data_IF_194096550051
#
_entry.id   IF_194096550051
#
_cell.length_a   1.000
_cell.length_b   1.000
_cell.length_c   1.000
_cell.angle_alpha   90.00
_cell.angle_beta   90.00
_cell.angle_gamma   90.00
#
_symmetry.space_group_name_H-M   'P 1'
#
loop_
_entity.id
_entity.type
_entity.pdbx_description
1 polymer ?
#
# COMPACT_ATOMS: atom_id res chain seq x y z
N UNK A 1 9.23 8.22 -16.20
CA UNK A 1 8.19 9.08 -15.33
C UNK A 1 7.98 8.19 -14.29
N UNK A 2 8.13 8.13 -13.09
CA UNK A 2 6.83 7.52 -12.00
C UNK A 2 5.35 7.59 -11.85
N UNK A 3 4.60 6.94 -12.04
CA UNK A 3 3.33 6.43 -12.20
C UNK A 3 2.93 6.33 -10.65
N UNK A 4 1.59 7.22 -10.30
CA UNK A 4 1.29 7.29 -9.03
C UNK A 4 -0.61 6.83 -9.07
N UNK A 5 -0.95 5.40 -8.64
CA UNK A 5 -2.43 5.14 -9.31
C UNK A 5 -2.92 6.14 -7.93
N UNK A 6 -4.16 6.47 -7.60
CA UNK A 6 -4.91 6.80 -6.16
C UNK A 6 -5.87 6.51 -6.38
N UNK A 7 -6.87 6.22 -5.91
CA UNK A 7 -8.69 5.80 -5.39
C UNK A 7 -8.69 4.85 -4.27
N UNK A 8 -9.91 4.85 -3.59
CA UNK A 8 -10.31 4.03 -2.93
C UNK A 8 -10.05 2.54 -3.12
N UNK A 9 -10.11 1.57 -2.44
CA UNK A 9 -9.74 0.19 -2.44
C UNK A 9 -10.93 -0.57 -3.10
N UNK A 10 -10.32 -1.56 -3.89
CA UNK A 10 -11.30 -2.15 -4.57
C UNK A 10 -12.08 -1.91 -6.21
N UNK A 11 -11.61 -0.17 -6.28
CA UNK A 11 -11.43 0.48 -7.81
C UNK A 11 -10.56 -0.20 -8.86
N UNK A 12 -9.94 -1.24 -8.89
CA UNK A 12 -9.00 -2.24 -9.77
C UNK A 12 -7.71 -1.36 -9.67
N UNK A 13 -7.17 -0.56 -8.91
CA UNK A 13 -5.98 -0.47 -9.28
C UNK A 13 -5.18 -0.91 -9.42
N UNK A 14 -4.71 -2.25 -8.78
CA UNK A 14 -3.49 -3.34 -8.86
C UNK A 14 -3.70 -4.27 -10.25
N UNK A 15 -4.91 -4.10 -10.57
CA UNK A 15 -5.42 -4.21 -12.01
C UNK A 15 -4.82 -3.65 -12.86
N UNK A 16 -4.98 -2.31 -13.07
CA UNK A 16 -4.87 -1.27 -13.84
C UNK A 16 -3.07 -1.56 -13.94
N UNK A 17 -2.70 -1.19 -12.78
CA UNK A 17 -0.91 -1.35 -12.65
C UNK A 17 -0.69 -2.20 -13.43
N UNK A 18 -0.97 -3.59 -13.34
CA UNK A 18 -0.04 -4.93 -13.61
C UNK A 18 -0.27 -4.66 -15.05
N UNK A 19 -1.25 -4.41 -16.00
CA UNK A 19 -1.58 -3.96 -17.00
C UNK A 19 -0.50 -2.91 -17.75
N UNK A 20 -0.57 -1.93 -17.22
CA UNK A 20 0.32 -0.51 -17.05
C UNK A 20 2.00 -1.05 -17.14
N UNK A 21 1.91 -1.88 -16.16
CA UNK A 21 3.94 -1.81 -16.17
C UNK A 21 4.02 -3.27 -15.58
N UNK A 22 4.81 -4.45 -15.89
CA UNK A 22 4.84 -5.69 -15.08
C UNK A 22 5.84 -5.91 -13.97
N UNK A 23 6.93 -4.23 -13.51
CA UNK A 23 7.72 -3.75 -12.84
C UNK A 23 6.46 -3.04 -11.23
N UNK A 24 5.40 -2.53 -11.50
CA UNK A 24 4.29 -1.60 -10.67
C UNK A 24 4.90 -2.09 -9.56
N UNK A 25 4.57 -1.73 -8.14
CA UNK A 25 5.18 -2.04 -6.90
C UNK A 25 3.63 -1.93 -6.28
N UNK A 26 3.04 -2.85 -5.21
CA UNK A 26 2.09 -2.41 -4.54
C UNK A 26 2.23 -1.44 -3.41
N UNK A 27 1.38 -0.27 -2.73
CA UNK A 27 2.14 0.47 -2.18
C UNK A 27 1.81 -0.57 -0.38
N UNK A 28 0.96 -1.45 -0.26
CA UNK A 28 0.25 -1.98 0.82
C UNK A 28 1.32 -3.55 1.13
N UNK A 29 1.72 -3.82 0.24
CA UNK A 29 2.65 -4.43 -0.13
C UNK A 29 3.91 -4.26 0.28
N UNK A 30 4.57 -3.40 0.16
CA UNK A 30 5.61 -2.71 0.84
C UNK A 30 5.75 -2.67 2.40
N UNK A 31 4.41 -1.66 2.76
CA UNK A 31 4.68 -1.62 3.89
C UNK A 31 4.30 -2.52 4.57
N UNK A 32 3.77 -3.85 4.31
CA UNK A 32 3.38 -5.12 4.98
C UNK A 32 4.82 -5.89 5.27
N UNK A 33 5.96 -5.32 4.58
CA UNK A 33 7.19 -5.48 4.48
C UNK A 33 8.02 -5.14 5.41
N UNK A 34 7.70 -3.88 5.51
CA UNK A 34 8.19 -3.03 6.11
C UNK A 34 7.96 -3.01 7.72
N UNK A 35 6.74 -3.46 7.54
CA UNK A 35 6.43 -3.52 9.33
C UNK A 35 6.05 -4.98 10.07
N UNK A 36 6.61 -6.07 8.57
CA UNK A 36 6.74 -7.60 9.51
C UNK A 36 5.57 -8.09 9.75
N UNK A 37 3.92 -7.71 9.11
CA UNK A 37 2.85 -8.24 9.62
C UNK A 37 1.84 -7.47 8.70
N UNK A 38 0.64 -8.14 8.84
CA UNK A 38 -0.76 -7.82 7.47
C UNK A 38 -0.85 -6.40 8.17
N UNK A 39 -1.27 -5.62 7.19
CA UNK A 39 -1.54 -4.04 7.41
C UNK A 39 -3.27 -3.85 8.43
N UNK A 40 -3.72 -4.99 8.58
CA UNK A 40 -5.10 -5.10 9.40
C UNK A 40 -4.47 -5.70 10.73
N UNK A 41 -3.69 -6.65 11.18
CA UNK A 41 -2.75 -6.62 12.48
C UNK A 41 -2.00 -5.31 12.60
N UNK A 42 -1.62 -4.65 12.14
CA UNK A 42 -0.71 -3.36 12.35
C UNK A 42 -1.81 -2.56 12.98
N UNK A 43 -3.24 -2.05 12.45
CA UNK A 43 -4.41 -1.60 12.30
C UNK A 43 -4.77 -1.62 14.45
N UNK A 44 -5.22 -3.11 14.15
CA UNK A 44 -5.33 -3.52 15.21
C UNK A 44 -4.95 -3.34 16.70
N UNK A 45 -3.34 -3.58 16.22
CA UNK A 45 -2.47 -3.14 17.60
C UNK A 45 -1.79 -1.88 17.67
N UNK A 46 -1.71 -0.81 16.74
CA UNK A 46 -1.44 0.24 16.74
C UNK A 46 -2.04 1.54 16.04
N UNK A 47 -3.30 1.16 15.91
CA UNK A 47 -3.85 2.12 15.42
C UNK A 47 -3.87 2.61 14.03
N UNK A 48 -5.00 3.24 13.57
CA UNK A 48 -4.60 3.97 12.25
C UNK A 48 -3.74 5.22 12.27
N UNK A 49 -3.41 6.57 13.49
CA UNK A 49 -2.92 7.18 13.08
C UNK A 49 -0.88 6.75 13.20
N UNK A 50 -0.45 5.86 13.97
CA UNK A 50 0.59 4.53 13.77
C UNK A 50 0.44 4.62 12.11
N UNK A 51 -0.44 3.68 11.40
CA UNK A 51 -0.53 3.60 9.49
C UNK A 51 -0.11 4.44 9.01
N UNK A 52 -1.31 5.46 9.54
CA UNK A 52 -0.53 6.85 8.14
C UNK A 52 0.71 7.29 8.54
N UNK A 53 1.36 7.61 9.65
CA UNK A 53 3.08 7.74 10.05
C UNK A 53 3.98 6.87 8.91
N UNK A 54 3.75 5.73 9.11
CA UNK A 54 4.27 4.65 8.38
C UNK A 54 3.92 4.92 6.80
N UNK A 55 2.94 5.10 6.72
CA UNK A 55 2.35 4.95 4.76
C UNK A 55 3.03 6.79 4.38
N UNK A 56 2.78 7.37 4.93
CA UNK A 56 3.68 8.79 4.51
C UNK A 56 5.18 8.79 4.32
N UNK A 57 5.52 7.71 4.57
CA UNK A 57 7.21 7.20 5.09
C UNK A 57 7.90 6.59 3.80
N UNK A 58 6.93 5.87 2.94
CA UNK A 58 7.13 5.27 1.61
C UNK A 58 6.31 5.94 0.52
#
# INVERSE_FOLDING_TARGET
MTKVLLGFMGVGKSTVSKELDQNYRDMDAIIEERVGMPIASFFDQYGETAFRNIESQV
#
